data_IF_156650091945
#
_entry.id   IF_156650091945
#
_cell.length_a   1.000
_cell.length_b   1.000
_cell.length_c   1.000
_cell.angle_alpha   90.00
_cell.angle_beta   90.00
_cell.angle_gamma   90.00
#
_symmetry.space_group_name_H-M   'P 1'
#
loop_
_entity.id
_entity.type
_entity.pdbx_description
1 polymer ?
#
# COMPACT_ATOMS: atom_id res chain seq x y z
N UNK A 1 -0.07 5.18 -15.12
CA UNK A 1 -1.08 6.26 -13.90
C UNK A 1 -0.59 7.01 -13.38
N UNK A 2 -1.17 8.64 -13.63
CA UNK A 2 -0.62 9.49 -12.95
C UNK A 2 -0.75 9.60 -11.27
N UNK A 3 -0.04 10.60 -10.76
CA UNK A 3 -0.64 10.27 -8.95
C UNK A 3 -1.06 11.35 -8.66
N UNK A 4 -1.48 11.37 -7.90
CA UNK A 4 -2.44 12.52 -7.65
C UNK A 4 -1.63 13.29 -6.43
N UNK A 5 -2.26 15.04 -7.04
CA UNK A 5 -2.03 15.63 -7.09
C UNK A 5 -1.80 16.51 -4.99
N UNK A 6 -2.68 15.96 -4.69
CA UNK A 6 -2.58 15.63 -3.02
C UNK A 6 -3.49 14.73 -2.65
N UNK A 7 -3.41 14.35 -1.38
CA UNK A 7 -4.41 13.78 -0.50
C UNK A 7 -5.31 14.12 0.03
N UNK A 8 -5.21 15.50 0.24
CA UNK A 8 -6.83 16.85 0.47
C UNK A 8 -8.03 15.98 -0.49
N UNK A 9 -8.61 15.86 0.69
CA UNK A 9 -10.06 15.36 -0.43
C UNK A 9 -10.49 14.61 -0.92
N UNK A 10 -9.38 13.70 -1.19
CA UNK A 10 -8.96 12.40 -1.94
C UNK A 10 -10.10 11.33 -1.12
N UNK A 11 -10.78 10.39 -1.86
CA UNK A 11 -11.20 9.06 -1.33
C UNK A 11 -9.73 7.98 -1.32
N UNK A 12 -9.35 7.27 -0.08
CA UNK A 12 -8.26 6.91 0.45
C UNK A 12 -8.73 5.41 0.50
N UNK A 13 -8.46 4.48 0.07
CA UNK A 13 -7.87 3.18 -0.08
C UNK A 13 -7.25 2.45 0.67
N UNK A 14 -7.83 1.59 1.99
CA UNK A 14 -6.80 0.80 2.84
C UNK A 14 -6.92 -0.29 2.54
N UNK A 15 -6.03 -0.48 2.30
CA UNK A 15 -5.92 -2.32 1.47
C UNK A 15 -5.06 -3.12 2.45
N UNK A 16 -5.54 -3.98 3.37
CA UNK A 16 -5.35 -4.97 4.47
C UNK A 16 -4.99 -5.71 3.84
N UNK A 17 -3.84 -6.81 3.56
CA UNK A 17 -3.20 -7.81 2.98
C UNK A 17 -3.50 -9.05 3.74
N UNK A 18 -4.32 -8.92 4.76
CA UNK A 18 -4.94 -9.91 5.80
C UNK A 18 -3.44 -10.65 6.74
N UNK A 19 -2.84 -10.03 6.69
CA UNK A 19 -2.35 -10.25 7.85
C UNK A 19 -2.73 -9.30 9.33
N UNK A 20 -1.90 -9.84 10.51
CA UNK A 20 -2.68 -9.40 11.70
C UNK A 20 -2.47 -8.13 11.85
N UNK A 21 -0.68 -8.20 11.33
CA UNK A 21 -0.43 -6.23 11.84
C UNK A 21 -0.56 -5.62 10.51
N UNK A 22 -1.62 -5.80 9.49
CA UNK A 22 -1.77 -4.94 8.95
C UNK A 22 -3.17 -3.66 8.98
N UNK A 23 -3.90 -4.33 9.63
CA UNK A 23 -4.93 -3.63 10.22
C UNK A 23 -4.68 -2.24 11.34
N UNK A 24 -3.82 -2.59 12.22
CA UNK A 24 -2.87 -1.77 13.28
C UNK A 24 -2.19 -0.78 12.42
N UNK A 25 -1.57 -1.02 11.62
CA UNK A 25 -0.68 -0.32 10.82
C UNK A 25 -1.67 0.83 10.30
N UNK A 26 -2.28 0.15 9.26
CA UNK A 26 -3.43 1.13 8.55
C UNK A 26 -4.27 1.81 9.14
N UNK A 27 -4.75 1.46 10.74
CA UNK A 27 -5.11 2.18 11.39
C UNK A 27 -4.79 3.60 11.85
N UNK A 28 -3.51 3.20 12.54
CA UNK A 28 -3.07 4.31 13.43
C UNK A 28 -2.29 5.34 11.86
N UNK A 29 -1.84 4.84 10.45
CA UNK A 29 -1.83 5.90 9.53
C UNK A 29 -3.14 6.49 9.29
N UNK A 30 -4.25 5.93 9.19
CA UNK A 30 -5.80 6.71 8.75
C UNK A 30 -6.21 7.54 9.68
N UNK A 31 -5.98 7.37 11.00
CA UNK A 31 -5.77 8.23 12.12
C UNK A 31 -4.98 9.93 11.91
N UNK A 32 -3.80 9.45 11.31
CA UNK A 32 -3.17 10.50 11.62
C UNK A 32 -3.30 11.40 10.29
N UNK A 33 -3.53 10.74 8.90
CA UNK A 33 -3.79 11.35 7.98
C UNK A 33 -5.48 11.89 7.96
N UNK A 34 -6.23 11.41 8.28
CA UNK A 34 -7.42 12.08 9.41
C UNK A 34 -7.18 13.35 9.83
N UNK A 35 -6.31 13.48 11.02
CA UNK A 35 -6.36 14.46 11.59
C UNK A 35 -5.52 15.96 10.80
N UNK A 36 -4.60 15.53 9.85
CA UNK A 36 -3.96 15.99 8.83
C UNK A 36 -4.62 16.75 7.81
N UNK A 37 -5.72 15.84 7.52
CA UNK A 37 -6.79 16.25 5.91
C UNK A 37 -8.22 15.91 6.35
N UNK A 38 -8.91 16.72 7.02
CA UNK A 38 -9.97 16.47 7.48
C UNK A 38 -11.33 16.08 6.26
N UNK A 39 -11.02 16.47 5.49
CA UNK A 39 -11.91 16.22 4.19
C UNK A 39 -11.56 14.61 3.43
N UNK A 40 -10.31 14.52 3.74
CA UNK A 40 -10.12 12.84 3.03
C UNK A 40 -11.19 11.98 3.75
N UNK A 41 -11.56 11.17 3.04
CA UNK A 41 -12.15 9.85 3.08
C UNK A 41 -11.53 8.78 2.63
N UNK A 42 -11.92 7.38 3.54
CA UNK A 42 -11.04 6.19 3.63
C UNK A 42 -11.68 4.71 3.40
N UNK A 43 -11.71 4.04 2.73
CA UNK A 43 -12.59 2.69 2.30
C UNK A 43 -11.64 1.96 2.56
N UNK A 44 -11.91 0.52 3.23
CA UNK A 44 -11.15 -0.53 3.49
C UNK A 44 -11.18 -1.65 2.42
N UNK A 45 -10.42 -2.25 2.38
CA UNK A 45 -10.56 -3.76 1.75
C UNK A 45 -9.38 -4.87 2.75
N UNK A 46 -10.31 -5.89 2.49
CA UNK A 46 -9.38 -6.80 3.71
C UNK A 46 -9.68 -7.98 3.04
N UNK A 47 -8.44 -8.54 2.50
CA UNK A 47 -8.18 -9.93 2.35
C UNK A 47 -8.18 -10.87 3.76
N UNK A 48 -9.46 -11.67 3.62
CA UNK A 48 -9.24 -12.54 4.72
C UNK A 48 -8.27 -13.43 5.04
N UNK A 49 -7.16 -13.73 3.93
CA UNK A 49 -5.94 -14.34 4.09
C UNK A 49 -4.82 -13.83 2.90
N UNK A 50 -3.74 -13.85 3.52
CA UNK A 50 -3.03 -13.32 2.35
C UNK A 50 -2.71 -13.79 1.13
N UNK A 51 -2.88 -15.37 1.02
CA UNK A 51 -2.30 -16.37 -0.11
C UNK A 51 -3.45 -16.15 -1.00
N UNK A 52 -4.84 -15.52 -0.88
CA UNK A 52 -6.13 -15.74 -1.30
C UNK A 52 -5.84 -14.55 -2.68
N UNK A 53 -5.31 -14.08 -2.42
CA UNK A 53 -4.16 -12.68 -3.61
C UNK A 53 -4.24 -13.74 -4.67
N UNK A 54 -3.65 -14.72 -4.97
CA UNK A 54 -3.70 -15.78 -5.82
C UNK A 54 -4.45 -16.17 -6.16
N UNK A 55 -6.07 -15.95 -5.86
CA UNK A 55 -7.16 -16.54 -6.59
C UNK A 55 -7.83 -14.98 -7.80
N UNK A 56 -8.29 -15.99 -8.43
CA UNK A 56 -8.52 -14.58 -9.58
C UNK A 56 -9.66 -13.66 -9.28
N UNK A 57 -10.94 -14.74 -8.56
CA UNK A 57 -11.87 -14.07 -7.75
C UNK A 57 -11.39 -12.70 -6.71
N UNK A 58 -10.61 -13.29 -6.24
CA UNK A 58 -10.20 -12.09 -5.33
C UNK A 58 -9.22 -11.24 -6.04
N UNK A 59 -7.78 -11.12 -6.88
CA UNK A 59 -7.66 -10.28 -7.61
C UNK A 59 -8.86 -9.48 -8.60
N UNK A 60 -9.42 -10.17 -9.06
CA UNK A 60 -10.45 -9.01 -9.74
C UNK A 60 -11.84 -8.40 -8.56
N UNK A 61 -11.81 -8.87 -7.46
CA UNK A 61 -12.75 -8.02 -5.94
C UNK A 61 -11.39 -6.90 -5.74
N UNK A 62 -9.89 -6.81 -5.77
CA UNK A 62 -9.18 -5.70 -5.55
C UNK A 62 -8.93 -5.01 -6.50
N UNK A 63 -9.27 -5.45 -7.75
CA UNK A 63 -9.24 -4.28 -8.83
C UNK A 63 -10.66 -3.41 -8.70
N UNK A 64 -12.09 -3.88 -8.76
CA UNK A 64 -13.14 -3.92 -8.66
C UNK A 64 -13.42 -2.59 -7.61
N UNK A 65 -12.14 -2.86 -6.18
CA UNK A 65 -12.73 -2.33 -5.17
C UNK A 65 -11.70 -0.64 -5.65
N UNK A 66 -10.19 -1.34 -6.13
CA UNK A 66 -9.40 0.09 -6.21
C UNK A 66 -9.60 0.72 -7.26
N UNK A 67 -10.63 0.54 -8.14
CA UNK A 67 -11.31 1.38 -9.14
C UNK A 67 -12.37 2.44 -8.39
N UNK A 68 -12.78 2.18 -7.00
CA UNK A 68 -13.98 3.29 -6.28
C UNK A 68 -13.43 4.22 -5.55
N UNK A 69 -11.70 4.28 -5.52
CA UNK A 69 -10.88 5.06 -4.18
C UNK A 69 -9.88 5.96 -5.36
N UNK A 70 -9.70 7.10 -5.16
CA UNK A 70 -8.93 7.71 -5.81
C UNK A 70 -7.13 7.74 -5.51
N UNK A 71 -6.57 6.94 -4.25
CA UNK A 71 -5.68 6.69 -4.78
C UNK A 71 -5.67 5.44 -3.03
N UNK A 72 -4.49 4.62 -2.97
CA UNK A 72 -4.36 3.31 -2.15
C UNK A 72 -2.74 3.15 -1.57
N UNK A 73 -3.11 2.62 0.07
CA UNK A 73 -1.96 2.50 0.63
C UNK A 73 -2.16 1.35 1.36
N UNK A 74 -1.30 0.38 1.12
CA UNK A 74 -1.44 -1.13 1.49
C UNK A 74 -0.24 -1.51 2.52
N UNK A 75 -0.88 -2.73 3.41
CA UNK A 75 0.08 -2.90 4.35
C UNK A 75 -0.35 -4.41 4.78
N UNK A 76 0.81 -5.47 5.09
CA UNK A 76 1.90 -5.10 5.14
C UNK A 76 3.29 -5.95 4.78
N UNK A 77 4.40 -5.63 4.42
CA UNK A 77 5.25 -6.44 3.51
C UNK A 77 6.43 -6.39 4.95
N UNK A 78 6.50 -7.62 5.48
CA UNK A 78 7.06 -7.46 7.19
C UNK A 78 7.98 -9.20 6.87
N UNK A 79 7.65 -10.12 6.01
CA UNK A 79 7.90 -11.14 5.56
C UNK A 79 8.51 -11.58 3.99
N UNK A 80 9.01 -12.62 3.86
CA UNK A 80 9.35 -12.80 2.97
C UNK A 80 8.24 -13.37 1.79
N UNK A 81 6.99 -13.97 2.07
CA UNK A 81 6.13 -13.95 1.43
C UNK A 81 5.08 -13.10 1.59
N UNK A 82 4.93 -12.06 2.54
CA UNK A 82 3.63 -11.28 2.76
C UNK A 82 4.31 -10.21 2.27
N UNK A 83 5.24 -9.77 1.90
CA UNK A 83 6.11 -8.88 0.98
C UNK A 83 5.51 -9.11 -0.60
N UNK A 84 5.67 -10.09 -1.09
CA UNK A 84 5.60 -10.76 -1.99
C UNK A 84 3.76 -10.34 -2.58
N UNK A 85 3.08 -10.68 -1.37
CA UNK A 85 1.70 -10.85 -1.67
C UNK A 85 1.07 -8.97 -1.95
N UNK A 86 1.60 -8.49 -1.14
CA UNK A 86 1.48 -6.67 -0.42
C UNK A 86 2.26 -6.74 -2.05
N UNK A 87 3.13 -6.36 -2.82
CA UNK A 87 3.40 -6.46 -4.17
C UNK A 87 2.68 -6.44 -5.21
N UNK A 88 2.05 -7.76 -5.04
CA UNK A 88 0.92 -8.06 -5.62
C UNK A 88 -0.50 -7.29 -5.75
N UNK A 89 -1.03 -7.08 -4.67
CA UNK A 89 -1.96 -6.20 -4.27
C UNK A 89 -1.58 -4.65 -4.42
N UNK A 90 -0.23 -4.35 -4.56
CA UNK A 90 -0.51 -2.66 -4.97
C UNK A 90 -0.08 -2.85 -6.39
N UNK A 91 0.16 -3.89 -7.18
CA UNK A 91 0.51 -3.82 -8.58
C UNK A 91 -1.22 -3.81 -9.55
N UNK A 92 -1.81 -4.84 -8.56
CA UNK A 92 -3.64 -4.87 -9.08
C UNK A 92 -4.17 -3.66 -8.79
N UNK A 93 -3.81 -2.94 -7.72
CA UNK A 93 -4.66 -1.58 -7.45
C UNK A 93 -3.80 -0.62 -8.65
N UNK A 94 -2.66 -0.44 -8.93
CA UNK A 94 -2.37 0.19 -10.19
C UNK A 94 -2.71 -0.44 -11.56
N UNK A 95 -3.29 -1.57 -11.91
CA UNK A 95 -3.93 -2.10 -12.53
C UNK A 95 -5.03 -1.64 -12.71
N UNK A 96 -6.08 -1.12 -12.11
CA UNK A 96 -7.20 -0.29 -12.03
C UNK A 96 -7.21 0.76 -12.07
N UNK A 97 -5.70 1.13 -12.88
CA UNK A 97 -5.69 3.14 -12.60
C UNK A 97 -5.16 3.61 -11.76
N UNK A 98 -5.43 3.09 -10.45
CA UNK A 98 -5.17 3.43 -8.95
C UNK A 98 -3.94 3.97 -8.35
N UNK A 99 -3.28 4.84 -8.05
CA UNK A 99 -1.70 5.22 -7.75
C UNK A 99 -2.04 4.55 -5.96
N UNK A 100 -1.24 3.77 -6.01
CA UNK A 100 -0.64 2.92 -4.98
C UNK A 100 0.56 2.92 -4.26
N UNK A 101 0.67 2.89 -2.85
CA UNK A 101 1.82 2.48 -2.07
C UNK A 101 1.68 1.30 -1.08
N UNK A 102 2.65 0.60 -1.13
CA UNK A 102 2.95 -0.63 0.00
C UNK A 102 3.52 0.15 1.07
N UNK A 103 3.25 -0.95 2.62
CA UNK A 103 4.07 -0.42 3.74
C UNK A 103 4.98 -1.17 4.03
N UNK A 104 5.99 -1.45 4.26
CA UNK A 104 7.37 -2.73 4.14
C UNK A 104 7.89 -2.37 5.43
N UNK A 105 8.51 -3.53 6.12
CA UNK A 105 9.70 -3.41 7.16
C UNK A 105 11.16 -3.17 6.43
N UNK A 106 12.35 -2.51 6.65
CA UNK A 106 13.12 -1.65 6.33
C UNK A 106 13.69 -3.02 5.82
N UNK A 107 13.67 -3.93 6.39
CA UNK A 107 14.97 -5.45 6.02
C UNK A 107 13.79 -6.25 4.60
N UNK A 108 13.11 -5.70 4.35
CA UNK A 108 12.01 -6.26 3.19
C UNK A 108 11.87 -5.60 1.84
N UNK A 109 13.11 -4.22 1.85
CA UNK A 109 13.42 -3.50 0.29
C UNK A 109 13.48 -4.18 -0.73
N UNK A 110 14.02 -5.29 -0.71
CA UNK A 110 15.13 -5.66 -1.91
C UNK A 110 14.27 -6.74 -2.12
N UNK A 111 13.25 -7.64 -1.03
CA UNK A 111 12.13 -8.82 -1.49
C UNK A 111 11.02 -7.94 -2.18
N UNK A 112 10.58 -6.87 -2.28
CA UNK A 112 9.67 -5.86 -2.41
C UNK A 112 9.69 -5.76 -3.06
N UNK A 113 11.24 -4.65 -3.61
CA UNK A 113 11.57 -4.83 -5.20
C UNK A 113 11.69 -5.53 -6.37
N UNK A 114 12.31 -6.65 -5.58
CA UNK A 114 12.16 -7.84 -6.91
C UNK A 114 10.90 -8.60 -7.74
N UNK A 115 9.90 -8.49 -6.12
CA UNK A 115 8.78 -9.36 -6.96
C UNK A 115 7.90 -8.02 -7.57
N UNK A 116 7.90 -7.21 -6.97
CA UNK A 116 7.54 -5.83 -8.01
C UNK A 116 7.92 -5.46 -9.21
N UNK A 117 9.43 -5.92 -9.90
CA UNK A 117 9.96 -6.15 -10.73
C UNK A 117 9.61 -7.33 -11.93
N UNK A 118 8.99 -8.20 -11.23
CA UNK A 118 8.17 -9.67 -11.30
C UNK A 118 7.29 -9.74 -12.49
N UNK A 119 6.61 -8.34 -11.28
CA UNK A 119 5.34 -8.51 -11.69
C UNK A 119 5.50 -7.13 -12.81
N UNK A 120 6.70 -6.51 -13.37
CA UNK A 120 6.89 -6.29 -14.62
C UNK A 120 6.98 -4.72 -14.47
N UNK A 121 6.48 -3.74 -13.43
CA UNK A 121 7.05 -2.96 -13.14
C UNK A 121 7.55 -2.29 -11.77
N UNK A 122 8.17 -1.50 -11.24
CA UNK A 122 8.71 -0.67 -10.28
C UNK A 122 7.22 -0.20 -9.63
N UNK A 123 7.33 -0.55 -7.90
CA UNK A 123 6.13 -0.05 -7.37
C UNK A 123 6.80 0.68 -6.24
N UNK A 124 5.88 1.72 -5.57
CA UNK A 124 5.95 2.68 -4.71
C UNK A 124 5.53 1.80 -3.79
N UNK A 125 6.65 2.22 -2.53
CA UNK A 125 6.35 1.66 -1.10
C UNK A 125 7.21 2.74 -0.19
N UNK A 126 6.98 2.65 1.09
CA UNK A 126 7.11 3.61 2.29
C UNK A 126 7.56 2.68 3.57
N UNK A 127 8.69 2.98 3.77
CA UNK A 127 9.42 1.41 5.02
C UNK A 127 9.11 2.38 6.13
N UNK A 128 8.25 1.47 6.78
CA UNK A 128 7.94 1.72 8.43
C UNK A 128 9.43 0.96 9.32
N UNK A 129 9.37 2.01 10.52
CA UNK A 129 9.75 1.19 11.41
C UNK A 129 9.22 -0.06 12.63
N UNK A 130 7.43 -0.45 11.99
CA UNK A 130 6.68 -1.01 12.76
C UNK A 130 7.08 -1.97 12.19
N UNK A 131 7.00 -3.03 13.13
CA UNK A 131 8.31 -4.39 13.06
C UNK A 131 6.90 -5.52 13.22
N UNK A 132 7.65 -7.04 12.18
CA UNK A 132 6.74 -7.72 12.18
C UNK A 132 6.05 -8.60 13.18
N UNK A 133 4.40 -8.76 12.65
CA UNK A 133 3.74 -9.07 13.35
C UNK A 133 3.43 -7.89 14.55
N UNK A 134 3.45 -7.13 14.89
CA UNK A 134 3.37 -6.11 15.89
C UNK A 134 1.86 -6.22 15.70
N UNK A 135 0.73 -6.42 16.37
CA UNK A 135 -0.62 -6.32 16.80
C UNK A 135 -1.13 -5.00 18.07
N UNK A 136 -0.21 -4.49 18.97
CA UNK A 136 -0.33 -3.77 19.55
C UNK A 136 -0.07 -2.49 18.95
N UNK A 137 -1.87 -1.70 18.85
CA UNK A 137 -2.73 -0.51 18.01
C UNK A 137 -1.67 0.41 18.88
N UNK A 138 -1.46 0.79 20.43
CA UNK A 138 -0.89 1.94 20.69
C UNK A 138 0.86 2.23 20.73
N UNK A 139 1.29 0.74 20.56
CA UNK A 139 2.86 0.50 19.75
C UNK A 139 3.04 1.18 18.75
N UNK A 140 2.10 0.52 17.34
CA UNK A 140 1.86 0.87 16.14
C UNK A 140 1.58 2.47 16.06
N UNK A 141 0.72 3.42 16.95
CA UNK A 141 0.75 4.56 16.83
C UNK A 141 2.08 5.19 17.34
N UNK A 142 2.74 5.01 18.05
CA UNK A 142 4.10 5.86 18.80
C UNK A 142 5.23 5.34 17.68
N UNK A 143 5.40 4.25 17.01
CA UNK A 143 5.66 4.04 15.92
C UNK A 143 6.00 4.10 14.16
N UNK A 144 4.61 4.53 14.21
CA UNK A 144 4.04 5.65 12.89
C UNK A 144 4.46 7.35 12.95
N UNK A 145 5.06 7.19 13.08
CA UNK A 145 6.40 8.84 13.00
C UNK A 145 5.15 9.82 11.97
N UNK A 146 5.08 11.02 12.15
CA UNK A 146 5.08 11.89 11.55
C UNK A 146 5.64 12.20 9.81
N UNK A 147 7.34 11.57 10.03
CA UNK A 147 8.14 11.41 8.78
C UNK A 147 7.43 9.96 7.69
N UNK A 148 7.48 8.92 8.93
CA UNK A 148 6.62 7.93 7.48
C UNK A 148 5.15 8.45 7.50
N UNK A 149 4.19 9.17 7.83
CA UNK A 149 3.20 9.90 7.02
C UNK A 149 3.43 10.55 5.91
N UNK A 150 4.42 11.76 6.47
CA UNK A 150 5.14 12.29 5.21
C UNK A 150 5.72 12.01 3.83
N UNK A 151 6.52 10.74 4.33
CA UNK A 151 7.08 9.41 3.21
C UNK A 151 5.71 8.76 2.51
N UNK A 152 4.27 8.73 3.17
CA UNK A 152 3.54 7.65 2.41
C UNK A 152 3.06 8.99 1.42
N UNK A 153 2.55 10.52 2.45
CA UNK A 153 2.00 11.40 0.94
C UNK A 153 2.58 11.64 0.09
N UNK A 154 3.99 11.47 0.35
CA UNK A 154 5.35 11.65 -1.09
C UNK A 154 5.15 10.71 -2.22
N UNK A 155 5.28 9.47 -1.20
CA UNK A 155 5.02 8.18 -2.68
C UNK A 155 3.94 8.23 -3.37
N UNK A 156 2.47 8.96 -2.78
CA UNK A 156 1.46 9.04 -3.74
C UNK A 156 1.20 10.30 -4.00
N UNK A 157 2.42 11.27 -4.13
CA UNK A 157 1.96 12.49 -4.66
C UNK A 157 3.17 12.85 -5.95
N UNK A 158 4.51 12.33 -5.42
CA UNK A 158 5.38 13.14 -6.29
C UNK A 158 5.53 12.85 -7.39
N UNK A 159 5.81 13.25 -8.82
CA UNK A 159 5.06 12.32 -9.86
C UNK A 159 6.45 11.19 -10.50
N UNK A 160 5.60 9.85 -11.03
CA UNK A 160 6.55 8.97 -11.72
C UNK A 160 7.97 9.39 -11.93
N UNK A 161 8.99 8.56 -11.95
CA UNK A 161 10.36 8.52 -12.59
C UNK A 161 10.08 8.27 -13.81
N UNK A 162 11.34 8.29 -14.73
CA UNK A 162 11.05 7.53 -16.19
C UNK A 162 10.62 6.08 -15.67
N UNK A 163 12.05 5.85 -15.37
CA UNK A 163 11.81 3.86 -14.61
C UNK A 163 10.08 3.68 -14.52
N UNK A 164 10.00 4.55 -13.88
CA UNK A 164 8.08 4.19 -13.19
C UNK A 164 6.86 4.14 -14.65
N UNK A 165 7.29 4.74 -15.24
CA UNK A 165 6.67 5.50 -16.86
C UNK A 165 6.99 3.97 -17.34
N UNK A 166 7.87 3.49 -17.62
CA UNK A 166 8.09 2.16 -18.61
C UNK A 166 7.04 1.38 -18.92
N UNK A 167 6.36 0.68 -19.75
CA UNK A 167 5.40 -0.21 -19.58
C UNK A 167 6.06 -1.38 -18.23
N UNK A 168 5.06 -2.36 -18.25
CA UNK A 168 5.33 -3.32 -17.66
C UNK A 168 6.19 -4.41 -18.67
N UNK A 169 7.03 -4.71 -18.10
CA UNK A 169 7.39 -6.05 -19.05
C UNK A 169 6.09 -6.92 -19.38
N UNK A 170 5.96 -7.42 -20.72
CA UNK A 170 5.17 -8.77 -20.75
C UNK A 170 5.18 -9.78 -19.65
N UNK A 171 4.50 -10.23 -19.11
CA UNK A 171 4.00 -11.62 -17.62
C UNK A 171 4.03 -12.75 -19.02
#
# INVERSE_FOLDING_TARGET
>A
MPRVDSVEGKHIGLYDNGKPAAEPLLTAVQEKLSARYPDATFEWYHVEHLNQIKNDDEQESVVDWAEGVDTAIGAIGDCGSCTKFLAWGIELIEDAGTPGVGLIDEGFELDYQSNAVERGRPLRYKKTPVRCETTDLERVREEVSEEVVDGIVEELTNPLSDKERAEPAPQ
#
